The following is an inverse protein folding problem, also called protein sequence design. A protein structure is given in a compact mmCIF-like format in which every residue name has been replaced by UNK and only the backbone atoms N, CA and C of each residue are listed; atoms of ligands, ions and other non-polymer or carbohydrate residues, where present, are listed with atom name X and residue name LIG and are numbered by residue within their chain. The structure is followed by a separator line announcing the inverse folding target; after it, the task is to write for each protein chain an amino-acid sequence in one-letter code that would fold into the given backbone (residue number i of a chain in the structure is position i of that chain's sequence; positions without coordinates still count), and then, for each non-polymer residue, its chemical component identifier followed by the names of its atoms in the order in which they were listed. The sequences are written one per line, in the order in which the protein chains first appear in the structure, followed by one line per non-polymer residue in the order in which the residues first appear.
data_IF_554020234267
#
_entry.id   IF_554020234267
#
_cell.length_a   1.000
_cell.length_b   1.000
_cell.length_c   1.000
_cell.angle_alpha   90.00
_cell.angle_beta   90.00
_cell.angle_gamma   90.00
#
_symmetry.space_group_name_H-M   'P 1'
#
loop_
_entity.id
_entity.type
_entity.pdbx_description
1 polymer ?
#
# COMPACT_ATOMS: atom_id res chain seq x y z
N UNK A 1 -9.19 -7.81 6.66
CA UNK A 1 -7.84 -7.02 7.52
C UNK A 1 -7.38 -6.29 6.47
N UNK A 2 -6.78 -5.29 7.49
CA UNK A 2 -5.81 -4.05 6.45
C UNK A 2 -6.42 -2.57 6.00
N UNK A 3 -7.92 -2.82 6.48
CA UNK A 3 -8.32 -1.26 6.55
C UNK A 3 -9.21 -1.20 7.36
N UNK A 4 -8.85 -1.31 8.60
CA UNK A 4 -9.69 -1.11 9.78
C UNK A 4 -10.88 0.43 9.29
N UNK A 5 -10.27 1.52 8.94
CA UNK A 5 -11.25 2.45 9.02
C UNK A 5 -12.25 2.63 7.65
N UNK A 6 -12.66 1.44 6.76
CA UNK A 6 -13.61 0.82 5.90
C UNK A 6 -14.68 0.82 6.55
N UNK A 7 -15.31 1.57 5.78
CA UNK A 7 -16.76 1.37 5.86
C UNK A 7 -17.25 -0.38 4.54
N UNK A 8 -17.68 -1.83 5.71
CA UNK A 8 -18.39 -2.75 4.70
C UNK A 8 -19.63 -2.61 4.63
N UNK A 9 -19.76 -2.50 3.14
CA UNK A 9 -21.50 -1.93 2.86
C UNK A 9 -21.68 -3.79 2.21
N UNK A 10 -23.25 -3.70 2.83
CA UNK A 10 -23.93 -5.11 2.07
C UNK A 10 -24.81 -4.77 1.05
N UNK A 11 -24.95 -5.27 -0.01
CA UNK A 11 -26.07 -5.48 -0.91
C UNK A 11 -27.55 -5.85 0.03
N UNK A 12 -28.75 -5.89 -0.81
CA UNK A 12 -30.02 -6.84 -0.43
C UNK A 12 -29.33 -7.83 -1.35
N UNK A 13 -28.81 -7.94 -1.75
CA UNK A 13 -28.42 -9.03 -2.76
C UNK A 13 -27.06 -10.09 -2.20
N UNK A 14 -26.94 -9.84 -0.89
CA UNK A 14 -25.43 -10.55 -0.44
C UNK A 14 -24.14 -10.30 -0.88
N UNK A 15 -23.65 -9.26 -1.94
CA UNK A 15 -22.77 -8.85 -2.48
C UNK A 15 -22.00 -7.41 -1.23
N UNK A 16 -20.64 -7.79 -1.24
CA UNK A 16 -20.05 -6.13 -0.29
C UNK A 16 -19.17 -5.87 -0.92
N UNK A 17 -18.68 -4.61 -0.52
CA UNK A 17 -17.84 -3.66 -0.83
C UNK A 17 -17.41 -3.06 0.34
N UNK A 18 -16.41 -2.67 0.52
CA UNK A 18 -15.77 -1.74 0.92
C UNK A 18 -15.73 -0.36 0.60
N UNK A 19 -15.81 0.77 1.92
CA UNK A 19 -15.45 2.12 1.35
C UNK A 19 -14.38 2.61 2.58
N UNK A 20 -13.32 3.09 1.49
CA UNK A 20 -12.59 3.70 1.99
C UNK A 20 -12.15 5.23 1.96
N UNK A 21 -12.02 6.01 3.01
CA UNK A 21 -11.78 7.06 2.27
C UNK A 21 -10.11 7.82 1.88
N UNK A 22 -10.12 8.63 0.84
CA UNK A 22 -8.86 8.47 -0.09
C UNK A 22 -8.52 10.39 0.91
N UNK A 23 -9.38 10.99 1.39
CA UNK A 23 -8.06 12.13 1.97
C UNK A 23 -7.85 12.02 3.49
N UNK A 24 -7.72 10.76 4.07
CA UNK A 24 -7.17 10.40 4.88
C UNK A 24 -5.51 10.03 5.14
N UNK A 25 -4.32 10.52 5.42
CA UNK A 25 -3.51 10.52 4.73
C UNK A 25 -2.84 9.69 5.89
N UNK A 26 -2.38 8.12 5.25
CA UNK A 26 -1.45 7.28 6.35
C UNK A 26 -0.76 7.64 6.69
N UNK A 27 -0.25 7.03 8.05
CA UNK A 27 1.21 7.78 8.79
C UNK A 27 1.14 6.43 9.83
N UNK A 28 2.85 6.37 10.12
CA UNK A 28 3.16 5.25 10.81
C UNK A 28 3.85 5.97 11.74
N UNK A 29 2.81 5.85 13.20
CA UNK A 29 3.61 6.79 14.31
C UNK A 29 4.97 5.57 14.42
N UNK A 30 6.23 6.52 14.81
CA UNK A 30 7.56 5.94 15.98
C UNK A 30 7.29 6.01 17.12
N UNK A 31 7.19 4.84 17.65
CA UNK A 31 6.94 4.45 19.12
C UNK A 31 8.08 3.98 19.34
N UNK A 32 8.95 4.75 20.40
CA UNK A 32 10.46 4.59 20.80
C UNK A 32 10.50 3.29 21.70
N UNK A 33 8.92 2.61 22.40
CA UNK A 33 8.84 1.35 23.02
C UNK A 33 8.41 0.11 22.39
N UNK A 34 7.89 0.50 21.14
CA UNK A 34 7.49 -0.64 20.49
C UNK A 34 7.52 -0.31 18.83
N UNK A 35 8.74 -0.73 19.11
CA UNK A 35 9.61 -0.86 17.10
C UNK A 35 8.71 -1.89 16.32
N UNK A 36 8.07 -2.65 16.36
CA UNK A 36 6.91 -2.82 15.94
C UNK A 36 5.45 -3.10 15.84
N UNK A 37 4.88 -1.84 15.93
CA UNK A 37 3.90 -1.56 15.83
C UNK A 37 3.31 -1.16 15.01
N UNK A 38 2.19 -2.02 14.83
CA UNK A 38 1.44 -1.73 13.39
C UNK A 38 0.02 -0.89 13.52
N UNK A 39 0.28 0.04 14.38
CA UNK A 39 -0.55 0.87 14.56
C UNK A 39 -0.50 2.08 13.42
N UNK A 40 -1.74 1.97 12.30
CA UNK A 40 -1.75 2.96 11.32
C UNK A 40 -2.74 4.06 11.74
N UNK A 41 -1.99 5.67 11.75
CA UNK A 41 -2.71 6.67 11.86
C UNK A 41 -3.00 7.25 10.84
N UNK A 42 -4.20 8.14 10.50
CA UNK A 42 -4.90 8.30 9.53
C UNK A 42 -5.03 9.85 9.79
N UNK A 43 -3.81 11.04 9.08
CA UNK A 43 -4.34 12.14 9.23
C UNK A 43 -5.21 12.81 8.09
N UNK A 44 -6.38 13.09 8.72
CA UNK A 44 -7.32 14.03 8.12
C UNK A 44 -7.26 15.61 7.84
N UNK A 45 -6.32 15.62 8.21
CA UNK A 45 -5.85 17.60 8.08
C UNK A 45 -5.04 17.93 7.20
N UNK A 46 -4.41 17.08 6.38
CA UNK A 46 -3.56 17.45 5.05
C UNK A 46 -3.88 18.20 4.19
N UNK A 47 -3.61 19.31 4.54
CA UNK A 47 -4.67 20.32 3.16
C UNK A 47 -3.91 19.83 1.87
N UNK A 48 -2.56 19.64 1.31
CA UNK A 48 -1.96 19.15 0.82
C UNK A 48 -1.93 18.02 -0.08
N UNK A 49 -2.64 16.64 0.96
CA UNK A 49 -2.92 15.46 0.52
C UNK A 49 -3.83 15.61 0.06
N UNK A 50 -5.57 16.56 0.73
CA UNK A 50 -6.46 16.51 0.57
C UNK A 50 -6.66 17.03 -0.81
N UNK A 51 -5.69 18.17 -0.96
CA UNK A 51 -5.79 18.85 -2.30
C UNK A 51 -5.19 17.98 -3.62
N UNK A 52 -4.36 17.56 -3.93
CA UNK A 52 -3.47 16.17 -4.76
C UNK A 52 -5.29 15.08 -4.94
N UNK A 53 -5.43 14.33 -4.17
CA UNK A 53 -6.72 13.68 -4.12
C UNK A 53 -7.77 14.04 -5.17
N UNK A 54 -8.23 13.51 -6.18
CA UNK A 54 -8.78 13.30 -6.92
C UNK A 54 -10.65 14.25 -7.08
N UNK A 55 -11.67 13.82 -7.35
CA UNK A 55 -12.77 14.55 -7.45
C UNK A 55 -13.49 13.56 -6.15
N UNK A 56 -13.39 12.51 -6.57
CA UNK A 56 -13.71 11.27 -5.32
C UNK A 56 -13.31 11.39 -4.27
N UNK A 57 -13.41 11.20 -3.15
CA UNK A 57 -12.71 11.09 -1.87
C UNK A 57 -12.82 10.32 -0.99
N UNK A 58 -12.74 9.14 -1.85
CA UNK A 58 -13.36 7.70 -1.33
C UNK A 58 -12.85 6.90 -2.60
N UNK A 59 -12.17 5.45 -1.77
CA UNK A 59 -12.24 4.38 -2.32
C UNK A 59 -13.16 3.75 -2.53
N UNK A 60 -13.59 2.68 -3.84
CA UNK A 60 -14.94 2.09 -3.19
C UNK A 60 -14.45 0.54 -4.09
N UNK A 61 -14.21 -0.34 -3.15
CA UNK A 61 -13.69 -1.97 -3.21
C UNK A 61 -14.47 -2.41 -3.21
N UNK A 62 -14.96 -3.46 -4.54
CA UNK A 62 -16.35 -4.68 -4.47
C UNK A 62 -15.06 -5.51 -4.00
N UNK A 63 -15.91 -6.61 -3.26
CA UNK A 63 -15.43 -7.80 -2.22
C UNK A 63 -15.80 -8.63 -3.57
N UNK A 64 -14.22 -9.75 -4.25
CA UNK A 64 -15.41 -10.46 -5.28
C UNK A 64 -16.44 -11.91 -4.41
N UNK A 65 -16.85 -12.05 -5.24
CA UNK A 65 -18.12 -13.56 -4.69
C UNK A 65 -17.47 -14.27 -3.75
N UNK A 66 -16.18 -14.69 -4.39
CA UNK A 66 -15.23 -15.65 -3.35
C UNK A 66 -14.75 -15.00 -1.96
N UNK A 67 -15.28 -14.15 -1.33
CA UNK A 67 -14.88 -13.16 -0.60
C UNK A 67 -13.60 -13.53 -0.28
N UNK A 68 -12.13 -13.83 -1.29
CA UNK A 68 -11.34 -13.81 -1.19
C UNK A 68 -10.13 -12.55 -1.41
N UNK A 69 -10.96 -11.78 -2.41
CA UNK A 69 -10.12 -10.71 -3.13
C UNK A 69 -10.76 -9.27 -3.56
N UNK A 70 -10.49 -8.49 -3.14
CA UNK A 70 -11.00 -7.19 -3.48
C UNK A 70 -10.66 -6.80 -4.73
N UNK A 71 -11.90 -6.29 -5.84
CA UNK A 71 -11.35 -5.70 -6.76
C UNK A 71 -11.01 -4.01 -6.69
N UNK A 72 -9.28 -3.89 -7.11
CA UNK A 72 -9.44 -2.59 -7.33
C UNK A 72 -9.51 -1.83 -8.56
N UNK A 73 -10.45 -0.90 -8.42
CA UNK A 73 -11.47 -0.28 -9.36
C UNK A 73 -10.19 0.80 -10.55
N UNK A 74 -9.25 1.44 -9.83
CA UNK A 74 -8.30 2.32 -10.15
C UNK A 74 -6.77 2.08 -9.62
N UNK A 75 -5.63 2.42 -10.59
CA UNK A 75 -4.42 2.54 -10.01
C UNK A 75 -3.67 3.21 -8.96
N UNK A 76 -4.61 4.55 -8.28
CA UNK A 76 -4.38 5.30 -7.04
C UNK A 76 -5.20 4.35 -6.09
N UNK A 77 -6.42 3.93 -6.16
CA UNK A 77 -6.97 2.59 -5.22
C UNK A 77 -5.81 1.66 -5.04
N UNK A 78 -5.40 1.02 -5.88
CA UNK A 78 -4.46 -0.29 -5.89
C UNK A 78 -3.48 0.16 -5.09
N UNK A 79 -2.80 1.41 -5.15
CA UNK A 79 -1.58 1.96 -4.75
C UNK A 79 -1.50 2.69 -3.39
N UNK A 80 -2.94 2.95 -2.91
CA UNK A 80 -3.76 3.12 -1.57
C UNK A 80 -3.87 1.67 -0.76
N UNK A 81 -4.33 1.19 -1.22
CA UNK A 81 -4.67 -0.19 -0.84
C UNK A 81 -3.20 -1.53 -0.57
N UNK A 82 -2.53 -1.03 -1.37
CA UNK A 82 -1.04 -1.60 -1.32
C UNK A 82 -0.42 -0.97 0.24
N UNK A 83 -0.48 0.29 0.15
CA UNK A 83 0.49 0.89 0.98
C UNK A 83 0.05 0.72 2.29
N UNK A 84 -1.74 0.70 2.67
CA UNK A 84 -2.15 0.20 3.90
C UNK A 84 -1.77 -0.51 4.05
N UNK A 85 -1.72 -1.56 3.68
CA UNK A 85 -1.45 -3.60 4.03
C UNK A 85 0.35 -3.60 4.07
N UNK A 86 0.64 -2.77 3.61
CA UNK A 86 2.79 -2.71 4.01
C UNK A 86 2.38 -1.79 5.36
N UNK A 87 1.91 -1.21 5.40
CA UNK A 87 2.05 -0.25 7.01
C UNK A 87 1.43 -0.91 7.95
N UNK A 88 0.41 -2.01 7.76
CA UNK A 88 -0.23 -2.67 8.74
C UNK A 88 0.26 -4.33 8.83
N UNK A 89 1.95 -4.15 8.22
CA UNK A 89 2.48 -5.62 7.64
C UNK A 89 2.02 -6.84 7.38
N UNK A 90 1.41 -6.50 6.18
CA UNK A 90 0.22 -7.66 5.69
C UNK A 90 0.91 -8.31 4.33
N UNK A 91 2.78 -8.76 4.57
CA UNK A 91 3.43 -8.42 3.58
C UNK A 91 3.18 -9.68 2.56
N UNK A 92 2.76 -10.60 2.88
CA UNK A 92 2.01 -11.72 1.35
C UNK A 92 1.36 -11.26 1.20
N UNK A 93 0.03 -10.70 1.24
CA UNK A 93 -0.68 -9.62 0.39
C UNK A 93 -0.19 -8.27 -0.43
N UNK A 94 0.71 -7.79 -0.47
CA UNK A 94 1.63 -6.43 -0.28
C UNK A 94 2.68 -7.30 -1.59
N UNK A 95 2.83 -8.86 -1.39
CA UNK A 95 3.84 -8.99 -2.43
C UNK A 95 3.37 -9.62 -3.37
N UNK A 96 2.00 -10.11 -3.52
CA UNK A 96 0.86 -10.21 -4.61
C UNK A 96 0.23 -8.83 -5.63
N UNK A 97 -0.27 -7.92 -4.59
CA UNK A 97 -0.21 -6.90 -5.11
C UNK A 97 0.96 -5.89 -6.42
N UNK A 98 1.66 -6.34 -5.56
CA UNK A 98 3.04 -5.65 -6.65
C UNK A 98 2.92 -5.80 -7.99
N UNK A 99 2.23 -6.83 -8.40
CA UNK A 99 2.21 -6.90 -10.07
C UNK A 99 1.11 -5.94 -10.60
N UNK A 100 0.53 -5.44 -9.86
CA UNK A 100 -0.63 -4.82 -10.02
C UNK A 100 -0.61 -3.52 -10.44
N UNK A 101 0.39 -3.09 -9.61
CA UNK A 101 0.84 -1.24 -9.60
C UNK A 101 1.85 -0.51 -10.48
N UNK A 102 1.55 -1.57 -11.64
CA UNK A 102 2.08 -1.01 -13.05
C UNK A 102 1.32 0.49 -13.11
N UNK A 103 2.27 0.78 -14.18
CA UNK A 103 1.40 2.25 -14.82
C UNK A 103 2.65 2.49 -15.88
N UNK A 104 2.04 2.44 -17.28
CA UNK A 104 3.10 2.36 -18.23
C UNK A 104 2.83 4.56 -18.61
N UNK A 105 2.26 5.17 -17.88
CA UNK A 105 1.70 6.15 -18.17
C UNK A 105 2.46 7.23 -16.89
N UNK A 106 2.35 8.48 -17.10
CA UNK A 106 3.04 9.34 -16.18
C UNK A 106 1.55 9.55 -14.86
N UNK A 107 2.16 9.48 -13.70
CA UNK A 107 1.28 9.04 -12.28
C UNK A 107 0.45 10.47 -12.19
N UNK A 108 -1.19 10.16 -12.17
CA UNK A 108 -1.42 12.03 -11.78
C UNK A 108 -0.96 11.52 -10.23
N UNK A 109 -1.53 13.15 -9.66
CA UNK A 109 -0.51 13.99 -8.48
C UNK A 109 -1.35 12.76 -6.95
N UNK A 110 -2.55 12.43 -7.64
CA UNK A 110 -2.90 11.53 -5.99
C UNK A 110 -2.33 10.43 -6.23
N UNK A 111 -1.83 9.45 -7.45
CA UNK A 111 -1.34 8.60 -7.39
C UNK A 111 0.45 8.84 -7.11
N UNK A 112 0.69 9.46 -7.47
CA UNK A 112 2.60 9.97 -6.89
C UNK A 112 2.36 10.11 -6.01
N UNK A 113 1.42 10.78 -5.10
CA UNK A 113 1.91 11.41 -3.84
C UNK A 113 1.37 9.88 -3.01
N UNK A 114 1.01 9.18 -3.15
CA UNK A 114 0.82 7.24 -2.54
C UNK A 114 2.21 7.32 -2.58
N UNK A 115 2.60 6.89 -4.05
CA UNK A 115 3.82 5.91 -4.16
C UNK A 115 4.73 6.74 -3.37
N UNK A 116 5.06 7.66 -3.53
CA UNK A 116 6.08 8.59 -2.40
C UNK A 116 6.02 8.16 -0.95
N UNK A 117 4.64 7.74 -0.09
CA UNK A 117 4.42 7.84 0.53
C UNK A 117 4.82 6.00 1.02
N UNK A 118 5.39 5.28 -0.26
CA UNK A 118 6.19 4.11 0.23
C UNK A 118 7.21 4.45 0.84
N UNK A 119 8.02 5.54 1.05
CA UNK A 119 9.47 5.59 1.28
C UNK A 119 9.05 5.40 2.94
N UNK A 120 7.75 5.47 3.80
CA UNK A 120 7.77 5.48 4.97
C UNK A 120 7.92 3.79 5.75
N UNK A 121 7.75 2.99 4.39
CA UNK A 121 7.98 1.62 4.79
C UNK A 121 9.78 1.22 5.01
N UNK A 122 10.20 2.04 4.69
CA UNK A 122 12.16 1.60 5.25
C UNK A 122 12.23 2.01 6.41
N UNK A 123 11.45 2.33 7.16
CA UNK A 123 11.88 1.93 8.53
C UNK A 123 11.31 0.61 9.43
N UNK A 124 10.70 -0.47 8.55
CA UNK A 124 10.14 -1.63 8.57
C UNK A 124 11.92 -2.11 7.93
N UNK A 125 12.86 -3.28 8.96
CA UNK A 125 13.37 -3.99 8.64
C UNK A 125 13.00 -5.39 8.39
N UNK A 126 11.87 -5.67 8.51
CA UNK A 126 11.50 -7.10 8.18
C UNK A 126 11.95 -7.50 7.20
N UNK A 127 12.55 -8.91 6.86
CA UNK A 127 12.81 -9.86 5.81
C UNK A 127 11.89 -9.65 4.85
N UNK A 128 10.44 -10.06 5.11
CA UNK A 128 9.66 -9.92 4.39
C UNK A 128 9.08 -8.34 3.47
N UNK A 129 9.18 -7.23 4.68
CA UNK A 129 9.68 -6.26 4.13
C UNK A 129 10.28 -5.94 2.93
N UNK A 130 11.43 -6.25 3.02
CA UNK A 130 12.82 -5.92 1.99
C UNK A 130 11.93 -7.13 1.04
N UNK A 131 11.61 -8.15 1.07
CA UNK A 131 10.55 -9.06 -0.10
C UNK A 131 10.02 -8.59 -0.94
N UNK A 132 9.41 -7.41 0.02
CA UNK A 132 7.99 -6.76 -0.92
C UNK A 132 8.51 -5.34 -1.83
N UNK A 133 9.71 -4.75 -0.80
CA UNK A 133 10.17 -3.15 -1.72
C UNK A 133 10.99 -3.84 -2.94
N UNK A 134 11.91 -5.38 -2.83
CA UNK A 134 12.27 -5.50 -3.85
C UNK A 134 11.24 -6.29 -5.29
N UNK A 135 9.90 -6.67 -4.91
CA UNK A 135 9.06 -7.46 -5.88
C UNK A 135 8.52 -5.89 -6.59
N UNK A 136 8.32 -4.76 -5.45
CA UNK A 136 7.40 -3.35 -5.86
C UNK A 136 8.66 -2.77 -6.95
N UNK A 137 10.27 -2.79 -6.79
CA UNK A 137 11.18 -2.20 -7.51
C UNK A 137 10.84 -3.06 -8.94
N UNK A 138 10.86 -4.74 -8.85
CA UNK A 138 10.84 -5.41 -10.23
C UNK A 138 9.73 -5.38 -10.80
N UNK A 139 8.15 -4.85 -10.19
CA UNK A 139 7.01 -4.68 -10.63
C UNK A 139 7.28 -3.33 -11.47
N UNK A 140 7.95 -1.81 -11.26
CA UNK A 140 7.58 -1.06 -11.57
C UNK A 140 8.79 -0.78 -12.35
N UNK A 141 9.97 -1.41 -12.83
CA UNK A 141 11.06 -1.30 -13.14
C UNK A 141 11.03 -0.96 -14.60
N UNK A 142 10.37 -1.00 -15.33
CA UNK A 142 10.27 -0.19 -16.49
C UNK A 142 9.25 0.54 -16.94
N UNK A 143 8.79 1.38 -15.51
CA UNK A 143 8.54 2.60 -16.13
C UNK A 143 9.10 3.84 -15.42
N UNK A 144 9.40 4.47 -16.22
CA UNK A 144 9.91 5.77 -15.75
C UNK A 144 9.35 6.76 -15.01
N UNK A 145 8.18 6.65 -14.28
CA UNK A 145 7.27 7.41 -13.69
C UNK A 145 7.15 6.49 -12.30
N UNK A 146 7.50 5.58 -12.52
CA UNK A 146 7.82 4.64 -10.83
C UNK A 146 8.80 4.39 -10.28
N UNK A 147 10.27 5.20 -9.95
CA UNK A 147 11.03 4.82 -9.49
C UNK A 147 10.63 4.78 -8.13
N UNK A 148 11.09 3.76 -7.29
CA UNK A 148 10.76 3.53 -5.62
C UNK A 148 11.53 4.12 -4.45
N UNK A 149 10.96 4.26 -4.06
CA UNK A 149 11.65 5.55 -3.37
C UNK A 149 12.78 5.18 -2.24
N UNK A 150 13.36 4.12 -2.29
CA UNK A 150 14.12 3.37 -1.82
C UNK A 150 15.64 2.61 -2.45
N UNK A 151 17.16 2.63 -1.69
CA UNK A 151 17.57 2.49 -2.32
C UNK A 151 17.89 0.99 -2.86
N UNK A 152 18.25 0.21 -4.02
CA UNK A 152 17.71 -0.79 -4.75
C UNK A 152 19.28 -1.62 -4.14
N UNK A 153 19.70 -1.45 -4.14
CA UNK A 153 21.37 -2.44 -3.63
C UNK A 153 21.48 -2.22 -1.84
N UNK A 154 20.75 -1.35 -1.26
CA UNK A 154 20.45 -2.11 0.35
C UNK A 154 19.38 -2.98 0.38
N UNK A 155 18.50 -2.98 -0.33
CA UNK A 155 17.23 -3.42 0.49
C UNK A 155 17.64 -5.17 -0.53
N UNK A 156 18.31 -5.22 -1.41
CA UNK A 156 18.83 -6.64 -1.59
C UNK A 156 20.19 -6.86 -0.65
N UNK A 157 20.64 -6.34 0.18
CA UNK A 157 21.81 -6.41 1.14
C UNK A 157 20.59 -7.23 2.06
N UNK A 158 19.95 -6.20 2.72
CA UNK A 158 19.02 -6.32 3.44
C UNK A 158 18.54 -7.80 3.22
N UNK A 159 17.98 -8.11 2.29
CA UNK A 159 17.07 -9.75 1.93
C UNK A 159 18.17 -10.07 1.99
N UNK A 160 19.26 -10.27 1.29
CA UNK A 160 20.57 -11.05 1.20
C UNK A 160 20.97 -12.12 2.65
N UNK A 161 20.68 -11.20 3.60
CA UNK A 161 21.35 -11.40 4.90
C UNK A 161 19.86 -12.00 5.80
N UNK A 162 18.85 -12.04 5.19
CA UNK A 162 17.62 -12.58 6.07
C UNK A 162 16.72 -13.26 5.19
N UNK A 163 17.59 -13.58 4.24
CA UNK A 163 16.96 -14.96 2.89
C UNK A 163 16.14 -15.88 3.46
N UNK A 164 16.80 -16.64 4.27
CA UNK A 164 16.03 -17.89 4.90
C UNK A 164 15.12 -17.89 5.74
N UNK A 165 14.54 -17.13 6.23
CA UNK A 165 13.44 -16.48 7.13
C UNK A 165 12.51 -15.85 6.80
N UNK A 166 12.47 -15.48 5.02
CA UNK A 166 11.57 -14.41 4.20
C UNK A 166 10.36 -15.72 3.95
N UNK A 167 9.27 -15.03 4.46
CA UNK A 167 7.86 -15.77 3.89
C UNK A 167 6.50 -15.45 3.05
N UNK A 168 6.88 -14.12 2.76
CA UNK A 168 5.90 -13.53 1.56
C UNK A 168 6.38 -13.96 0.29
N UNK A 169 5.26 -14.88 -0.25
CA UNK A 169 5.17 -15.23 -1.74
C UNK A 169 3.45 -15.04 -2.07
#
# INVERSE_FOLDING_TARGET
AGVPHGLLLQTAGGDFGIICGATAKPQHPEIETDPFTGALLLNHSDKEWIRNVGEMKHYFYNVHVSRKFLVMPTLGATLYMLLLRFLDRQYGGVFRMADSIVSDTALNPEEEQIFELLAWTLMDNDPDAHACRLKISLATSASDAMVPPWNLAEELAGYATTSRVVTAE
#
